data_IF_192500244077
#
_entry.id   IF_192500244077
#
_cell.length_a   1.000
_cell.length_b   1.000
_cell.length_c   1.000
_cell.angle_alpha   90.00
_cell.angle_beta   90.00
_cell.angle_gamma   90.00
#
_symmetry.space_group_name_H-M   'P 1'
#
loop_
_entity.id
_entity.type
_entity.pdbx_description
1 polymer ?
#
# COMPACT_ATOMS: atom_id res chain seq x y z
N UNK A 1 47.62 -15.82 48.85
CA UNK A 1 48.28 -14.56 47.63
C UNK A 1 48.30 -15.01 46.37
N UNK A 2 47.31 -14.89 45.44
CA UNK A 2 47.33 -15.44 43.76
C UNK A 2 46.67 -14.75 43.45
N UNK A 3 47.67 -13.33 42.45
CA UNK A 3 46.57 -12.68 41.44
C UNK A 3 46.14 -12.94 40.40
N UNK A 4 45.11 -12.64 40.19
CA UNK A 4 44.74 -13.28 39.29
C UNK A 4 44.79 -12.22 37.88
N UNK A 5 45.53 -12.56 36.76
CA UNK A 5 46.16 -11.54 35.27
C UNK A 5 44.61 -11.28 34.92
N UNK A 6 44.82 -10.13 33.73
CA UNK A 6 43.41 -9.62 33.43
C UNK A 6 43.64 -10.47 32.20
N UNK A 7 41.76 -10.96 32.03
CA UNK A 7 41.20 -11.83 30.79
C UNK A 7 41.50 -11.11 29.67
N UNK A 8 42.55 -11.56 28.44
CA UNK A 8 42.88 -10.82 27.16
C UNK A 8 41.18 -10.45 26.53
N UNK A 9 41.10 -9.26 26.69
CA UNK A 9 39.66 -8.87 25.55
C UNK A 9 40.11 -9.62 24.46
N UNK A 10 38.95 -10.19 23.80
CA UNK A 10 38.99 -10.58 22.17
C UNK A 10 38.99 -9.16 21.31
N UNK A 11 39.81 -9.06 20.45
CA UNK A 11 39.58 -8.45 19.36
C UNK A 11 38.33 -8.48 18.89
N UNK A 12 38.03 -7.47 18.39
CA UNK A 12 36.86 -7.06 18.03
C UNK A 12 37.02 -7.18 16.33
N UNK A 13 36.32 -8.32 15.55
CA UNK A 13 36.38 -8.77 14.06
C UNK A 13 36.34 -7.07 13.48
N UNK A 14 37.71 -6.64 13.51
CA UNK A 14 37.77 -5.29 12.37
C UNK A 14 36.75 -5.83 10.90
N UNK A 15 35.99 -5.51 10.26
CA UNK A 15 35.10 -5.45 9.46
C UNK A 15 34.60 -4.18 9.40
N UNK A 16 35.29 -2.83 8.69
CA UNK A 16 34.47 -1.74 8.17
C UNK A 16 33.76 -1.12 8.67
N UNK A 17 33.53 -0.45 9.65
CA UNK A 17 32.66 0.54 10.12
C UNK A 17 32.51 1.61 8.94
N UNK A 18 32.01 1.28 8.20
CA UNK A 18 31.71 2.45 6.54
C UNK A 18 30.44 3.52 7.55
N UNK A 19 31.49 4.50 7.32
CA UNK A 19 31.14 5.59 7.53
C UNK A 19 29.48 6.28 7.27
N UNK A 20 28.59 5.34 7.67
CA UNK A 20 26.69 5.55 7.57
C UNK A 20 26.42 6.99 7.63
N UNK A 21 26.59 7.58 6.24
CA UNK A 21 25.89 8.62 6.33
C UNK A 21 24.10 8.56 5.94
N UNK A 22 23.56 9.82 6.51
CA UNK A 22 22.23 9.40 6.39
C UNK A 22 22.12 10.66 5.22
N UNK A 23 20.87 10.80 4.63
CA UNK A 23 20.57 11.68 3.25
C UNK A 23 20.15 10.77 1.86
N UNK A 24 19.27 11.48 1.73
CA UNK A 24 19.14 11.06 0.04
C UNK A 24 20.48 11.10 -0.96
N UNK A 25 20.94 11.90 -1.13
CA UNK A 25 22.10 12.22 -2.09
C UNK A 25 23.32 10.93 -1.70
N UNK A 26 23.69 10.81 -0.49
CA UNK A 26 24.36 9.83 -0.02
C UNK A 26 24.60 8.67 -0.06
N UNK A 27 23.01 8.25 -0.50
CA UNK A 27 22.36 6.61 -0.94
C UNK A 27 21.69 6.91 -1.77
N UNK A 28 22.26 7.62 -3.02
CA UNK A 28 20.91 7.75 -3.88
C UNK A 28 20.88 6.56 -5.19
N UNK A 29 22.11 5.65 -5.19
CA UNK A 29 21.86 4.32 -5.93
C UNK A 29 21.36 3.46 -5.54
N UNK A 30 21.11 3.51 -3.73
CA UNK A 30 20.83 2.10 -3.33
C UNK A 30 18.95 2.74 -3.20
N UNK A 31 18.78 4.13 -2.77
CA UNK A 31 17.62 4.62 -2.97
C UNK A 31 16.87 4.36 -4.47
N UNK A 32 17.66 4.38 -5.23
CA UNK A 32 16.96 4.43 -6.94
C UNK A 32 16.36 3.15 -7.40
N UNK A 33 17.31 1.97 -6.35
CA UNK A 33 17.19 0.52 -6.67
C UNK A 33 16.09 -0.09 -5.87
N UNK A 34 15.72 0.45 -4.98
CA UNK A 34 14.42 0.04 -3.92
C UNK A 34 13.13 0.76 -4.04
N UNK A 35 13.18 2.23 -5.08
CA UNK A 35 11.89 2.51 -5.83
C UNK A 35 12.61 1.88 -7.58
N UNK A 36 12.74 1.17 -8.11
CA UNK A 36 13.16 0.21 -8.98
C UNK A 36 12.31 -1.04 -8.26
N UNK A 37 12.38 -1.47 -7.10
CA UNK A 37 12.08 -2.60 -6.73
C UNK A 37 10.78 -2.31 -6.20
N UNK A 38 10.54 -1.59 -5.57
CA UNK A 38 8.60 -1.03 -5.26
C UNK A 38 8.12 -0.92 -6.73
N UNK A 39 8.18 -0.65 -7.70
CA UNK A 39 7.63 -0.34 -9.38
C UNK A 39 7.69 -2.27 -9.57
N UNK A 40 8.33 -3.17 -9.37
CA UNK A 40 8.13 -4.37 -9.68
C UNK A 40 7.35 -4.98 -8.75
N UNK A 41 7.27 -4.61 -7.64
CA UNK A 41 5.66 -5.17 -6.49
C UNK A 41 4.87 -4.99 -6.42
N UNK A 42 4.39 -3.57 -7.26
CA UNK A 42 3.49 -2.37 -7.73
C UNK A 42 2.49 -3.43 -8.97
N UNK A 43 3.96 -4.06 -10.13
CA UNK A 43 3.76 -4.50 -11.49
C UNK A 43 3.05 -5.94 -11.25
N UNK A 44 3.42 -6.50 -10.21
CA UNK A 44 2.83 -7.73 -9.64
C UNK A 44 0.99 -7.81 -9.57
N UNK A 45 1.06 -6.83 -8.97
CA UNK A 45 -0.39 -6.13 -8.83
C UNK A 45 -1.00 -5.91 -9.99
N UNK A 46 -0.45 -5.25 -10.33
CA UNK A 46 -0.89 -4.60 -11.95
C UNK A 46 -1.59 -5.82 -13.32
N UNK A 47 -0.66 -6.56 -12.75
CA UNK A 47 -0.41 -7.92 -13.68
C UNK A 47 -2.01 -8.54 -13.80
N UNK A 48 -2.53 -8.52 -12.53
CA UNK A 48 -3.54 -9.26 -11.78
C UNK A 48 -5.15 -8.72 -12.38
N UNK A 49 -4.75 -6.99 -11.97
CA UNK A 49 -5.80 -6.18 -11.41
C UNK A 49 -7.28 -6.43 -12.53
N UNK A 50 -6.78 -6.43 -13.96
CA UNK A 50 -7.51 -6.08 -14.76
C UNK A 50 -7.81 -7.35 -15.58
N UNK A 51 -6.86 -8.23 -15.46
CA UNK A 51 -7.25 -10.16 -16.23
C UNK A 51 -7.76 -10.82 -15.54
N UNK A 52 -7.36 -10.94 -14.22
CA UNK A 52 -8.09 -12.11 -13.45
C UNK A 52 -9.88 -12.16 -13.30
N UNK A 53 -10.10 -11.08 -13.07
CA UNK A 53 -11.70 -10.91 -13.24
C UNK A 53 -12.36 -11.47 -14.17
N UNK A 54 -11.91 -11.38 -15.69
CA UNK A 54 -12.26 -11.58 -16.76
C UNK A 54 -11.59 -13.32 -16.95
N UNK A 55 -10.72 -13.74 -16.52
CA UNK A 55 -9.94 -14.90 -16.14
C UNK A 55 -11.05 -15.72 -15.68
N UNK A 56 -11.95 -15.16 -14.49
CA UNK A 56 -12.69 -15.75 -13.73
C UNK A 56 -14.08 -16.38 -14.07
N UNK A 57 -14.55 -15.08 -14.69
CA UNK A 57 -16.08 -15.18 -15.38
C UNK A 57 -16.22 -15.81 -17.16
N UNK A 58 -14.82 -15.81 -17.78
CA UNK A 58 -14.67 -16.45 -18.91
C UNK A 58 -13.55 -17.32 -19.39
N UNK A 59 -12.95 -17.99 -18.88
CA UNK A 59 -12.17 -19.54 -18.53
C UNK A 59 -12.70 -20.34 -17.64
N UNK A 60 -12.65 -19.42 -16.20
CA UNK A 60 -13.32 -20.76 -15.23
C UNK A 60 -15.21 -20.84 -15.10
N UNK A 61 -15.65 -20.06 -16.10
CA UNK A 61 -17.12 -19.28 -15.86
C UNK A 61 -18.09 -19.68 -14.35
N UNK A 62 -17.01 -18.68 -14.05
CA UNK A 62 -17.55 -18.58 -12.07
C UNK A 62 -18.86 -17.42 -12.26
N UNK A 63 -20.24 -17.76 -11.76
CA UNK A 63 -21.55 -17.13 -12.19
C UNK A 63 -21.61 -16.26 -10.96
N UNK A 64 -20.88 -16.48 -9.72
CA UNK A 64 -21.15 -16.04 -8.58
C UNK A 64 -19.63 -14.89 -8.68
N UNK A 65 -20.02 -13.71 -8.43
CA UNK A 65 -19.04 -12.27 -8.79
C UNK A 65 -18.27 -12.38 -7.30
N UNK A 66 -18.70 -13.24 -5.93
CA UNK A 66 -17.91 -13.08 -5.05
C UNK A 66 -16.99 -13.69 -5.18
N UNK A 67 -17.64 -15.02 -5.98
CA UNK A 67 -16.28 -16.10 -6.04
C UNK A 67 -15.17 -16.02 -6.59
N UNK A 68 -15.40 -14.97 -7.99
CA UNK A 68 -14.61 -14.13 -8.76
C UNK A 68 -13.82 -13.55 -8.28
N UNK A 69 -14.33 -12.63 -6.96
CA UNK A 69 -13.36 -11.50 -6.19
C UNK A 69 -12.82 -12.21 -4.89
N UNK A 70 -12.93 -13.42 -5.07
CA UNK A 70 -12.36 -14.21 -3.54
C UNK A 70 -10.86 -14.06 -3.69
N UNK A 71 -10.32 -13.49 -4.91
CA UNK A 71 -8.58 -13.61 -4.77
C UNK A 71 -8.39 -12.16 -4.53
N UNK A 72 -8.87 -11.59 -4.55
CA UNK A 72 -8.57 -10.12 -3.74
C UNK A 72 -8.74 -9.87 -2.15
N UNK A 73 -9.80 -10.85 -2.04
CA UNK A 73 -10.10 -11.24 -0.11
C UNK A 73 -8.76 -12.00 0.40
N UNK A 74 -8.64 -12.77 -0.65
CA UNK A 74 -7.63 -13.25 -0.36
C UNK A 74 -6.08 -12.93 0.19
N UNK A 75 -5.80 -12.33 -1.23
CA UNK A 75 -5.00 -11.21 -1.14
C UNK A 75 -4.72 -10.49 -0.08
N UNK A 76 -5.85 -9.69 0.22
CA UNK A 76 -6.20 -8.49 1.44
C UNK A 76 -5.79 -9.37 2.47
N UNK A 77 -6.83 -9.79 2.96
CA UNK A 77 -6.60 -10.96 4.35
C UNK A 77 -5.23 -11.21 4.62
N UNK A 78 -4.15 -12.03 3.83
CA UNK A 78 -2.87 -12.60 3.77
C UNK A 78 -2.35 -11.21 4.16
N UNK A 79 -2.11 -10.06 3.48
CA UNK A 79 -1.15 -8.84 3.66
C UNK A 79 -1.58 -8.07 4.81
N UNK A 80 -2.81 -7.89 5.07
CA UNK A 80 -3.36 -7.30 6.69
C UNK A 80 -2.57 -7.95 7.51
N UNK A 81 -2.47 -9.38 7.18
CA UNK A 81 -1.77 -10.64 8.82
C UNK A 81 -0.83 -10.38 8.62
N UNK A 82 0.11 -10.59 7.55
CA UNK A 82 1.49 -10.19 7.67
C UNK A 82 2.08 -9.26 8.00
N UNK A 83 1.61 -8.20 7.66
CA UNK A 83 2.12 -6.81 7.48
C UNK A 83 2.21 -5.81 9.43
N UNK A 84 1.06 -6.91 9.94
CA UNK A 84 1.36 -6.61 11.53
C UNK A 84 2.57 -7.48 12.18
N UNK A 85 3.28 -8.32 11.69
CA UNK A 85 4.28 -8.78 11.87
C UNK A 85 6.02 -8.50 11.03
N UNK A 86 5.61 -7.93 10.09
CA UNK A 86 6.72 -7.77 9.08
C UNK A 86 8.11 -6.86 9.42
N UNK A 87 7.33 -5.85 10.57
CA UNK A 87 8.06 -4.67 10.89
C UNK A 87 8.94 -5.30 12.17
N UNK A 88 8.27 -6.19 13.27
CA UNK A 88 8.86 -6.75 14.62
C UNK A 88 10.23 -7.96 13.84
N UNK A 89 9.78 -8.86 12.56
CA UNK A 89 10.74 -9.49 12.15
C UNK A 89 12.05 -8.70 11.31
N UNK A 90 11.54 -7.80 10.74
CA UNK A 90 12.85 -7.25 9.70
C UNK A 90 13.74 -6.49 10.76
N UNK A 91 13.33 -5.82 12.12
CA UNK A 91 14.14 -5.85 13.31
C UNK A 91 14.76 -6.47 13.45
N UNK A 92 14.53 -8.22 14.10
CA UNK A 92 14.93 -9.16 14.10
C UNK A 92 16.24 -9.52 13.13
N UNK A 93 16.24 -10.37 11.68
CA UNK A 93 16.95 -10.53 10.51
C UNK A 93 17.48 -9.65 10.04
N UNK A 94 17.02 -8.71 9.91
CA UNK A 94 17.17 -7.57 9.28
C UNK A 94 16.24 -7.59 8.23
N UNK A 95 16.42 -5.99 7.22
CA UNK A 95 15.30 -5.93 6.15
C UNK A 95 15.48 -6.02 4.69
N UNK A 96 17.13 -6.22 4.79
CA UNK A 96 17.31 -7.35 3.14
C UNK A 96 16.78 -8.56 2.83
N UNK A 97 16.65 -9.65 4.12
CA UNK A 97 16.45 -10.70 4.21
C UNK A 97 14.89 -11.14 4.33
N UNK A 98 14.02 -9.81 4.97
CA UNK A 98 12.45 -10.09 4.97
C UNK A 98 12.50 -9.78 3.50
N UNK A 99 13.02 -8.88 2.80
CA UNK A 99 12.50 -8.79 0.78
C UNK A 99 13.25 -9.43 0.43
N UNK A 100 14.49 -10.11 0.66
CA UNK A 100 14.13 -11.59 -0.10
C UNK A 100 13.45 -12.87 -0.02
N UNK A 101 12.78 -12.76 1.14
CA UNK A 101 11.66 -13.82 1.62
C UNK A 101 10.53 -13.28 0.59
N UNK A 102 10.47 -12.35 0.94
CA UNK A 102 9.19 -11.31 -0.24
C UNK A 102 9.20 -12.12 -1.71
N UNK A 103 10.27 -12.16 -2.15
CA UNK A 103 10.51 -12.10 -3.60
C UNK A 103 10.42 -13.54 -3.56
N UNK A 104 11.09 -14.48 -2.57
CA UNK A 104 10.74 -16.32 -2.97
C UNK A 104 9.27 -16.74 -2.84
N UNK A 105 8.46 -15.79 -2.51
CA UNK A 105 6.89 -16.14 -2.44
C UNK A 105 6.05 -15.27 -2.98
N UNK A 106 6.77 -14.50 -3.82
CA UNK A 106 6.35 -13.52 -5.15
C UNK A 106 6.73 -14.61 -6.36
N UNK A 107 7.93 -15.76 -6.72
CA UNK A 107 8.27 -16.35 -7.73
C UNK A 107 7.02 -17.66 -7.94
N UNK A 108 6.15 -18.20 -7.38
CA UNK A 108 5.47 -19.00 -7.72
C UNK A 108 4.13 -18.62 -7.42
N UNK A 109 3.83 -17.43 -7.61
CA UNK A 109 2.24 -16.62 -7.75
C UNK A 109 2.38 -16.88 -9.02
N UNK A 110 2.68 -16.21 -10.53
CA UNK A 110 2.52 -16.17 -11.86
C UNK A 110 2.64 -17.60 -12.34
N UNK A 111 3.36 -18.48 -11.90
CA UNK A 111 3.20 -19.92 -12.30
C UNK A 111 1.96 -20.52 -12.11
N UNK A 112 1.23 -20.59 -11.02
CA UNK A 112 0.22 -20.92 -10.33
C UNK A 112 -0.22 -20.64 -11.15
N UNK A 113 -1.09 -19.36 -11.35
CA UNK A 113 -2.05 -18.58 -11.83
C UNK A 113 -2.68 -19.20 -13.54
N UNK A 114 -1.01 -19.14 -13.92
CA UNK A 114 -0.44 -19.91 -15.47
C UNK A 114 -1.02 -21.22 -15.62
N UNK A 115 -1.07 -21.92 -15.04
CA UNK A 115 -1.42 -23.35 -15.17
C UNK A 115 -2.02 -24.10 -13.80
N UNK A 116 -2.99 -22.75 -13.55
CA UNK A 116 -4.04 -23.31 -12.61
C UNK A 116 -5.69 -23.60 -13.40
N UNK A 117 -5.64 -25.31 -12.62
CA UNK A 117 -6.48 -26.07 -13.34
C UNK A 117 -7.77 -25.51 -12.51
N UNK A 118 -8.18 -24.63 -11.67
CA UNK A 118 -9.25 -24.43 -10.61
C UNK A 118 -8.69 -22.98 -10.11
N UNK A 119 -10.22 -22.61 -10.12
CA UNK A 119 -10.34 -21.15 -8.95
C UNK A 119 -9.74 -20.81 -8.08
N UNK A 120 -9.47 -22.03 -7.50
CA UNK A 120 -9.00 -22.09 -5.45
C UNK A 120 -7.60 -22.15 -5.78
N UNK A 121 -6.40 -22.23 -7.11
CA UNK A 121 -5.11 -21.90 -7.58
C UNK A 121 -5.17 -21.00 -7.23
N UNK A 122 -6.01 -19.98 -8.07
CA UNK A 122 -5.66 -18.65 -8.14
C UNK A 122 -5.58 -17.82 -6.87
N UNK A 123 -6.65 -18.37 -5.95
CA UNK A 123 -6.94 -17.76 -4.86
C UNK A 123 -5.59 -18.41 -3.92
N UNK A 124 -5.15 -19.38 -3.79
CA UNK A 124 -3.91 -19.84 -3.00
C UNK A 124 -2.69 -18.77 -3.79
N UNK A 125 -2.57 -18.68 -5.15
CA UNK A 125 -1.46 -17.61 -5.58
C UNK A 125 -1.69 -16.59 -4.76
N UNK A 126 -2.84 -15.88 -5.11
CA UNK A 126 -3.05 -14.45 -3.97
C UNK A 126 -2.88 -14.43 -2.54
N UNK A 127 -2.83 -15.42 -1.87
CA UNK A 127 -2.61 -15.48 -0.74
C UNK A 127 -0.98 -15.60 -0.50
N UNK A 128 -0.18 -16.00 -1.46
CA UNK A 128 1.34 -15.59 -1.62
C UNK A 128 2.05 -14.11 -2.69
N UNK A 129 1.30 -14.18 -3.07
CA UNK A 129 1.12 -12.54 -4.07
C UNK A 129 0.90 -11.25 -2.21
N UNK A 130 -0.01 -11.78 -1.22
CA UNK A 130 -0.62 -10.94 -0.34
C UNK A 130 0.56 -10.58 0.45
N UNK A 131 1.26 -11.92 0.85
CA UNK A 131 2.71 -12.61 1.21
C UNK A 131 3.83 -11.12 1.48
N UNK A 132 3.90 -11.83 -0.34
CA UNK A 132 4.92 -11.06 -0.83
C UNK A 132 4.83 -9.68 -1.22
N UNK A 133 3.53 -8.84 -1.10
CA UNK A 133 3.20 -7.23 -0.96
C UNK A 133 3.88 -6.95 0.66
N UNK A 134 2.93 -7.92 1.33
CA UNK A 134 3.74 -7.14 3.02
C UNK A 134 4.85 -6.70 3.15
N UNK A 135 5.87 -8.74 3.08
CA UNK A 135 7.02 -8.07 2.87
C UNK A 135 7.63 -7.10 2.21
N UNK A 136 7.73 -7.12 0.97
CA UNK A 136 8.63 -6.63 -0.46
C UNK A 136 8.41 -4.98 0.02
N UNK A 137 6.46 -4.77 -0.53
CA UNK A 137 6.65 -3.31 0.05
C UNK A 137 7.00 -2.47 1.24
N UNK A 138 6.67 -3.21 2.49
CA UNK A 138 7.06 -2.90 3.41
C UNK A 138 8.49 -2.30 3.79
N UNK A 139 9.17 -3.48 3.44
CA UNK A 139 10.69 -3.37 3.24
C UNK A 139 11.19 -2.09 2.37
N UNK A 140 10.72 -2.00 1.04
CA UNK A 140 11.06 -0.78 0.00
C UNK A 140 10.98 0.03 0.80
N UNK A 141 9.73 0.39 1.64
CA UNK A 141 9.36 1.62 2.67
C UNK A 141 10.50 2.22 3.30
N UNK A 142 10.36 1.03 4.16
CA UNK A 142 11.52 1.56 5.44
C UNK A 142 12.86 1.35 5.18
N UNK A 143 13.24 0.39 4.29
CA UNK A 143 14.63 0.70 3.83
C UNK A 143 15.07 2.21 3.42
N UNK A 144 13.99 2.79 2.80
CA UNK A 144 14.03 4.21 2.01
C UNK A 144 13.77 5.28 3.31
N UNK A 145 12.90 5.13 4.27
CA UNK A 145 12.86 5.92 5.29
C UNK A 145 14.13 6.03 6.30
N UNK A 146 14.90 4.97 6.58
CA UNK A 146 16.37 4.52 7.59
C UNK A 146 17.40 5.48 6.64
N UNK A 147 17.36 5.43 4.90
CA UNK A 147 18.27 5.99 4.56
C UNK A 147 18.51 7.78 4.35
N UNK A 148 17.47 7.82 4.32
CA UNK A 148 16.83 9.64 4.30
C UNK A 148 16.92 10.47 5.28
N UNK A 149 16.90 9.88 6.59
CA UNK A 149 16.99 10.20 7.99
C UNK A 149 14.87 10.92 8.28
N UNK A 150 15.12 11.90 9.21
CA UNK A 150 13.71 12.26 9.68
C UNK A 150 13.36 13.52 8.82
N UNK A 151 14.60 14.88 8.53
CA UNK A 151 14.34 15.42 7.70
C UNK A 151 13.57 15.23 6.18
N UNK A 152 13.30 13.87 5.60
CA UNK A 152 12.86 13.48 4.66
C UNK A 152 12.11 12.77 4.14
N UNK A 153 11.87 11.94 4.98
CA UNK A 153 10.81 10.75 5.50
C UNK A 153 9.78 10.69 4.15
N UNK A 154 8.45 11.93 4.22
CA UNK A 154 7.36 12.46 3.93
C UNK A 154 8.04 12.03 2.29
N UNK A 155 9.15 12.46 1.49
CA UNK A 155 9.67 12.24 0.58
C UNK A 155 9.55 10.86 0.10
N UNK A 156 10.51 10.21 0.53
CA UNK A 156 10.85 9.09 0.69
C UNK A 156 9.64 8.39 0.28
N UNK A 157 8.55 8.22 1.39
CA UNK A 157 7.19 7.67 1.64
C UNK A 157 6.36 7.94 -0.47
N UNK A 158 6.22 9.06 -0.51
CA UNK A 158 5.81 9.65 -1.66
C UNK A 158 5.62 9.15 -3.36
N UNK A 159 7.85 9.19 -2.90
CA UNK A 159 8.04 8.71 -4.24
C UNK A 159 8.00 7.17 -4.46
N UNK A 160 7.84 6.45 -2.78
CA UNK A 160 7.73 5.02 -3.02
C UNK A 160 6.96 3.93 -3.51
N UNK A 161 5.40 5.32 -3.00
CA UNK A 161 3.99 4.65 -3.03
C UNK A 161 3.87 5.23 -4.63
N UNK A 162 4.54 6.34 -5.43
CA UNK A 162 4.18 6.83 -6.77
C UNK A 162 4.49 5.92 -7.72
N UNK A 163 5.65 5.66 -6.94
CA UNK A 163 6.42 4.56 -8.08
C UNK A 163 5.98 3.11 -7.81
N UNK A 164 5.66 2.45 -6.65
CA UNK A 164 4.69 1.53 -6.67
C UNK A 164 3.20 1.56 -7.81
N UNK A 165 2.49 2.63 -7.28
CA UNK A 165 0.72 2.64 -7.96
C UNK A 165 0.84 3.10 -9.47
N UNK A 166 2.21 3.84 -10.04
CA UNK A 166 2.25 4.20 -11.50
C UNK A 166 2.50 2.95 -12.01
N UNK A 167 3.44 2.38 -11.71
CA UNK A 167 3.56 1.06 -12.27
C UNK A 167 2.35 -0.33 -11.94
N UNK A 168 1.51 -0.71 -10.92
CA UNK A 168 0.13 -1.27 -11.12
C UNK A 168 -0.65 -0.78 -12.53
N UNK A 169 -0.56 1.02 -12.21
CA UNK A 169 -1.45 1.11 -13.96
C UNK A 169 -0.50 0.49 -14.78
N UNK A 170 0.41 0.71 -15.55
CA UNK A 170 1.63 0.92 -16.25
C UNK A 170 1.74 -1.12 -16.44
N UNK A 171 1.77 -2.09 -15.55
CA UNK A 171 1.37 -3.52 -15.71
C UNK A 171 0.30 -3.34 -16.36
N UNK A 172 -1.09 -3.10 -15.62
CA UNK A 172 -2.59 -3.49 -16.22
C UNK A 172 -2.31 -2.90 -17.62
N UNK A 173 -1.94 -1.86 -18.37
CA UNK A 173 -1.87 -2.00 -19.65
C UNK A 173 -0.67 -2.99 -20.70
N UNK A 174 -0.18 -3.31 -19.77
CA UNK A 174 0.87 -4.26 -20.46
C UNK A 174 0.57 -5.40 -20.48
N UNK A 175 -0.41 -6.19 -19.37
CA UNK A 175 -0.92 -6.89 -19.26
C UNK A 175 -2.09 -7.18 -20.00
N UNK A 176 -2.41 -6.32 -20.46
CA UNK A 176 -3.66 -5.96 -21.41
C UNK A 176 -3.25 -6.33 -22.80
N UNK A 177 -2.69 -5.71 -23.23
CA UNK A 177 -1.23 -5.91 -24.24
C UNK A 177 -0.98 -7.53 -24.61
N UNK A 178 -0.55 -8.27 -23.76
CA UNK A 178 -0.04 -9.36 -23.53
C UNK A 178 -1.12 -10.64 -24.02
N UNK A 179 -1.75 -10.12 -23.03
CA UNK A 179 -2.98 -10.53 -22.99
C UNK A 179 -3.89 -10.77 -24.57
N UNK A 180 -3.66 -9.48 -25.18
CA UNK A 180 -4.67 -9.90 -27.04
C UNK A 180 -3.59 -10.30 -27.17
N UNK A 181 -2.12 -10.34 -27.29
CA UNK A 181 -1.57 -11.24 -27.63
C UNK A 181 -1.28 -12.48 -28.09
N UNK A 182 -1.78 -12.88 -26.34
CA UNK A 182 -1.16 -14.50 -26.36
C UNK A 182 -2.35 -15.10 -25.62
N UNK A 183 -2.85 -14.42 -25.08
CA UNK A 183 -4.57 -15.07 -24.10
C UNK A 183 -4.47 -14.18 -22.61
N UNK A 184 -5.75 -14.43 -22.61
CA UNK A 184 -5.92 -13.58 -21.42
C UNK A 184 -5.21 -13.46 -19.82
N UNK A 185 -4.53 -15.42 -20.03
CA UNK A 185 -3.97 -15.71 -18.73
C UNK A 185 -2.28 -15.97 -19.22
N UNK A 186 -2.14 -16.69 -20.51
CA UNK A 186 -0.94 -17.00 -20.89
C UNK A 186 0.30 -15.87 -21.19
N UNK A 187 -0.42 -14.62 -21.59
CA UNK A 187 0.86 -13.09 -21.60
C UNK A 187 0.88 -12.97 -20.70
N UNK A 188 -0.09 -12.60 -20.27
CA UNK A 188 0.44 -11.86 -18.39
C UNK A 188 1.03 -12.34 -17.37
N UNK A 189 1.12 -13.44 -16.83
CA UNK A 189 1.49 -14.39 -16.63
C UNK A 189 2.76 -15.11 -17.07
N UNK A 190 2.80 -15.06 -18.21
CA UNK A 190 4.30 -15.48 -18.91
C UNK A 190 5.00 -14.37 -18.35
N UNK A 191 4.71 -12.95 -18.89
CA UNK A 191 5.29 -11.95 -18.25
C UNK A 191 6.01 -11.43 -17.28
N UNK A 192 4.83 -11.95 -16.18
CA UNK A 192 4.92 -11.79 -14.92
C UNK A 192 5.67 -12.95 -14.26
N UNK A 193 6.62 -13.88 -15.00
CA UNK A 193 7.68 -14.66 -14.33
C UNK A 193 8.86 -14.20 -14.02
N UNK A 194 9.45 -12.79 -15.15
CA UNK A 194 10.53 -12.53 -14.87
C UNK A 194 10.36 -11.76 -13.68
N UNK A 195 9.23 -10.67 -13.36
CA UNK A 195 9.00 -9.94 -12.42
C UNK A 195 10.06 -10.20 -10.60
N UNK A 196 9.24 -11.37 -10.03
CA UNK A 196 9.88 -11.78 -9.05
C UNK A 196 11.10 -12.35 -8.99
N UNK A 197 11.49 -12.90 -10.25
CA UNK A 197 13.18 -13.42 -10.48
C UNK A 197 14.17 -11.90 -10.69
N UNK A 198 13.70 -11.53 -11.40
CA UNK A 198 14.66 -10.02 -11.28
C UNK A 198 14.69 -9.27 -9.91
N UNK A 199 13.59 -9.18 -9.53
CA UNK A 199 13.16 -8.69 -8.20
C UNK A 199 14.27 -9.43 -7.20
N UNK A 200 14.47 -10.46 -6.96
CA UNK A 200 15.18 -11.46 -6.14
C UNK A 200 16.51 -11.02 -6.36
N UNK A 201 16.81 -11.19 -7.46
CA UNK A 201 18.66 -11.31 -8.53
C UNK A 201 18.89 -9.70 -7.85
N UNK A 202 18.27 -8.69 -8.32
CA UNK A 202 18.28 -7.52 -7.62
C UNK A 202 18.43 -7.05 -6.36
N UNK A 203 17.82 -7.65 -5.34
CA UNK A 203 18.09 -7.73 -4.06
C UNK A 203 19.15 -8.47 -3.59
N UNK A 204 19.76 -9.67 -4.53
CA UNK A 204 20.47 -10.86 -3.86
C UNK A 204 22.16 -9.70 -3.87
N UNK A 205 21.88 -9.14 -5.59
CA UNK A 205 23.50 -8.64 -6.07
C UNK A 205 23.69 -7.13 -5.25
N UNK A 206 22.74 -6.10 -5.49
CA UNK A 206 22.46 -4.38 -5.25
C UNK A 206 22.38 -4.19 -3.89
N UNK A 207 20.88 -4.76 -3.56
CA UNK A 207 20.35 -4.18 -2.37
C UNK A 207 21.56 -4.68 -1.02
N UNK A 208 21.71 -3.48 0.09
CA UNK A 208 22.29 -3.67 1.28
C UNK A 208 21.14 -3.20 2.27
N UNK A 209 21.49 -4.27 3.44
CA UNK A 209 20.89 -3.93 4.74
C UNK A 209 21.00 -2.41 5.09
N UNK A 210 20.05 -1.85 6.07
CA UNK A 210 19.94 -0.61 6.47
C UNK A 210 20.01 -0.24 7.64
N UNK A 211 20.64 -1.82 8.93
CA UNK A 211 20.64 -2.02 9.88
C UNK A 211 21.54 -0.81 10.70
N UNK A 212 22.41 -0.54 9.78
CA UNK A 212 23.65 0.39 10.47
C UNK A 212 23.22 1.85 9.87
N UNK A 213 22.10 2.34 9.61
CA UNK A 213 21.37 3.46 9.37
C UNK A 213 20.56 3.53 10.69
N UNK A 214 19.95 2.61 10.97
CA UNK A 214 18.99 3.00 12.11
C UNK A 214 19.85 3.12 13.15
N UNK A 215 20.99 2.23 13.36
CA UNK A 215 21.49 2.81 14.73
C UNK A 215 22.43 3.88 14.40
N UNK A 216 22.96 4.62 13.40
CA UNK A 216 23.40 5.94 13.50
C UNK A 216 22.24 6.93 13.35
N UNK A 217 20.87 6.79 12.99
CA UNK A 217 19.78 7.70 13.60
C UNK A 217 19.69 7.54 15.50
N UNK A 218 19.73 6.58 15.89
CA UNK A 218 19.53 6.75 16.97
C UNK A 218 20.38 7.20 18.34
N UNK A 219 21.81 6.87 17.39
CA UNK A 219 23.45 7.74 18.13
C UNK A 219 22.75 9.30 18.13
N UNK A 220 22.59 9.76 16.90
CA UNK A 220 22.17 11.36 16.37
C UNK A 220 20.64 11.73 17.25
N UNK A 221 20.18 11.01 18.02
CA UNK A 221 19.27 11.18 18.81
C UNK A 221 19.09 11.57 20.23
N UNK A 222 20.52 11.38 20.22
CA UNK A 222 21.19 10.62 22.27
C UNK A 222 20.40 9.78 22.58
N UNK A 223 20.57 8.18 21.76
CA UNK A 223 19.83 6.73 22.46
C UNK A 223 18.19 7.14 22.66
N UNK A 224 17.60 6.04 22.92
CA UNK A 224 16.18 5.80 23.19
C UNK A 224 15.49 6.54 24.51
N UNK A 225 15.27 7.80 23.96
CA UNK A 225 14.63 9.03 24.59
C UNK A 225 12.97 8.71 24.47
N UNK A 226 12.40 7.60 25.18
CA UNK A 226 10.95 7.98 24.40
C UNK A 226 10.05 6.90 25.98
N UNK A 227 9.35 7.56 26.68
CA UNK A 227 8.71 7.15 27.51
C UNK A 227 7.74 6.43 26.62
N UNK A 228 7.39 5.27 27.54
CA UNK A 228 6.73 3.80 27.45
C UNK A 228 5.50 4.47 26.69
N UNK A 229 4.84 3.15 26.01
CA UNK A 229 2.76 3.98 25.34
C UNK A 229 2.28 3.64 26.48
N UNK A 230 1.21 3.96 26.58
CA UNK A 230 0.43 4.56 27.26
C UNK A 230 -0.51 2.96 27.33
N UNK A 231 0.15 2.30 28.78
CA UNK A 231 0.03 1.00 28.88
C UNK A 231 0.88 -0.26 27.74
N UNK A 232 1.36 -0.79 28.72
CA UNK A 232 2.04 -1.60 27.94
C UNK A 232 1.26 -2.80 27.38
N UNK A 233 1.64 -2.91 25.58
CA UNK A 233 1.21 -3.90 24.68
C UNK A 233 0.45 -4.29 23.85
N UNK A 234 0.74 -4.52 22.45
CA UNK A 234 -0.20 -4.37 21.11
C UNK A 234 -1.44 -4.63 21.07
N UNK A 235 -2.15 -5.34 22.38
CA UNK A 235 -3.39 -5.47 22.23
C UNK A 235 -3.89 -3.89 22.67
N UNK A 236 -3.40 -3.09 23.61
CA UNK A 236 -3.80 -1.98 24.53
C UNK A 236 -4.00 -0.71 23.09
N UNK A 237 -2.63 -1.12 22.10
CA UNK A 237 -2.41 0.19 20.83
C UNK A 237 -3.58 -0.70 20.29
N UNK A 238 -3.86 -1.78 19.68
CA UNK A 238 -4.97 -2.13 18.77
C UNK A 238 -6.57 -1.66 18.90
N UNK A 239 -6.65 -1.50 20.25
CA UNK A 239 -8.11 -1.30 20.64
C UNK A 239 -8.03 0.51 21.22
N UNK A 240 -6.66 1.10 21.44
CA UNK A 240 -6.72 2.74 21.48
C UNK A 240 -7.05 3.68 19.82
N UNK A 241 -6.38 2.76 19.06
CA UNK A 241 -6.36 3.35 17.57
C UNK A 241 -7.66 2.77 16.45
N UNK A 242 -8.34 2.23 17.21
CA UNK A 242 -9.30 1.37 16.57
C UNK A 242 -10.41 1.66 16.98
N UNK A 243 -10.64 2.04 18.63
CA UNK A 243 -11.99 2.34 19.00
C UNK A 243 -11.83 3.55 20.10
N UNK A 244 -10.72 3.69 21.09
CA UNK A 244 -10.74 4.60 21.99
C UNK A 244 -10.89 5.73 21.50
N UNK A 245 -9.39 5.91 20.64
CA UNK A 245 -9.75 7.51 20.31
C UNK A 245 -10.39 7.81 18.81
N UNK A 246 -11.21 9.22 19.35
CA UNK A 246 -11.80 9.16 18.41
C UNK A 246 -11.21 9.99 17.07
N UNK A 247 -9.78 10.36 16.83
CA UNK A 247 -9.17 10.87 15.66
C UNK A 247 -8.40 9.63 14.91
N UNK A 248 -7.64 8.45 15.86
CA UNK A 248 -7.14 7.38 15.40
C UNK A 248 -8.53 6.76 14.85
N UNK A 249 -9.69 6.24 15.54
CA UNK A 249 -10.65 5.78 14.92
C UNK A 249 -11.44 6.34 13.58
N UNK A 250 -11.20 7.57 13.20
CA UNK A 250 -12.01 8.42 11.80
C UNK A 250 -10.63 8.24 11.01
N UNK A 251 -9.71 8.25 11.41
CA UNK A 251 -8.22 7.54 10.15
C UNK A 251 -8.50 6.29 9.57
N UNK A 252 -8.40 5.27 10.92
CA UNK A 252 -9.03 3.70 10.54
C UNK A 252 -9.94 3.13 9.76
N UNK A 253 -11.12 4.15 10.05
CA UNK A 253 -12.47 3.78 9.13
C UNK A 253 -12.06 4.20 7.97
N UNK A 254 -11.42 5.30 7.49
CA UNK A 254 -11.61 6.56 6.31
C UNK A 254 -10.09 5.29 5.45
N UNK A 255 -9.29 4.96 5.95
CA UNK A 255 -8.64 4.05 5.26
C UNK A 255 -8.65 2.67 5.17
N UNK A 256 -9.87 1.72 5.86
CA UNK A 256 -10.75 0.95 5.76
C UNK A 256 -11.05 1.03 4.43
N UNK A 257 -12.51 1.99 4.04
CA UNK A 257 -13.32 2.09 3.76
C UNK A 257 -12.46 2.91 1.94
N UNK A 258 -11.63 3.65 1.85
CA UNK A 258 -10.91 4.01 0.59
C UNK A 258 -9.88 2.92 0.34
N UNK A 259 -9.37 1.40 0.64
CA UNK A 259 -9.25 0.15 0.24
C UNK A 259 -10.29 -0.68 0.20
N UNK A 260 -11.30 -0.50 0.43
CA UNK A 260 -12.59 -1.15 0.43
C UNK A 260 -13.01 -0.58 -1.27
N UNK A 261 -12.99 0.72 -1.50
CA UNK A 261 -13.03 1.35 -2.90
C UNK A 261 -12.36 0.50 -3.84
N UNK A 262 -10.65 -0.10 -3.34
CA UNK A 262 -9.88 -0.31 -4.35
C UNK A 262 -10.22 -2.06 -4.43
N UNK A 263 -10.73 -2.54 -3.11
CA UNK A 263 -11.58 -3.86 -3.56
C UNK A 263 -12.02 -4.42 -4.75
N UNK A 264 -13.42 -3.23 -4.04
CA UNK A 264 -14.42 -3.38 -5.43
C UNK A 264 -13.65 -2.92 -6.81
N UNK A 265 -13.15 -1.80 -6.96
CA UNK A 265 -13.07 -1.19 -8.31
C UNK A 265 -11.76 -2.47 -8.47
N UNK A 266 -11.08 -2.89 -8.73
CA UNK A 266 -10.14 -4.56 -9.20
C UNK A 266 -10.39 -5.76 -9.53
N UNK A 267 -11.97 -5.79 -8.69
CA UNK A 267 -12.81 -6.71 -8.85
C UNK A 267 -14.35 -6.38 -9.67
N UNK A 268 -14.61 -5.52 -9.39
CA UNK A 268 -15.69 -5.21 -10.68
C UNK A 268 -15.97 -4.68 -11.80
N UNK A 269 -15.14 -3.55 -11.53
CA UNK A 269 -14.59 -2.52 -12.57
C UNK A 269 -14.63 -2.82 -14.06
N UNK A 270 -13.58 -4.11 -13.99
CA UNK A 270 -13.18 -5.24 -15.72
C UNK A 270 -14.53 -5.92 -16.00
N UNK A 271 -15.24 -6.18 -15.07
CA UNK A 271 -16.31 -7.11 -15.37
C UNK A 271 -17.68 -6.08 -15.93
N UNK A 272 -17.93 -5.05 -14.99
CA UNK A 272 -19.03 -3.84 -15.50
C UNK A 272 -18.53 -3.27 -16.85
N UNK A 273 -17.20 -3.08 -17.43
CA UNK A 273 -16.69 -2.67 -18.32
C UNK A 273 -16.96 -3.41 -19.81
N UNK A 274 -16.26 -4.64 -19.47
CA UNK A 274 -16.73 -6.15 -19.92
C UNK A 274 -18.46 -5.88 -20.50
N UNK A 275 -19.28 -6.05 -19.83
CA UNK A 275 -20.51 -6.33 -20.00
C UNK A 275 -21.20 -4.91 -20.66
N UNK A 276 -20.54 -3.91 -20.52
CA UNK A 276 -20.66 -2.69 -21.58
C UNK A 276 -20.21 -2.70 -22.73
N UNK A 277 -19.48 -3.66 -23.19
CA UNK A 277 -19.27 -4.32 -24.55
C UNK A 277 -17.81 -4.06 -24.75
N UNK A 278 -16.98 -2.96 -23.86
CA UNK A 278 -15.79 -2.64 -24.13
C UNK A 278 -14.82 -3.50 -24.73
N UNK A 279 -13.77 -2.66 -25.62
CA UNK A 279 -12.32 -3.68 -25.76
C UNK A 279 -11.37 -3.95 -24.33
N UNK A 280 -10.41 -4.91 -24.41
CA UNK A 280 -9.74 -5.33 -23.86
C UNK A 280 -9.05 -4.47 -23.51
N UNK A 281 -8.32 -3.38 -24.50
CA UNK A 281 -7.76 -2.33 -24.68
C UNK A 281 -8.61 -1.09 -23.93
N UNK A 282 -9.85 -0.99 -24.09
CA UNK A 282 -10.39 0.22 -23.32
C UNK A 282 -10.46 0.22 -22.06
N UNK A 283 -11.05 -1.52 -21.51
CA UNK A 283 -11.31 -2.35 -20.38
C UNK A 283 -9.53 -1.76 -19.56
N UNK A 284 -8.76 -2.04 -20.24
CA UNK A 284 -7.39 -1.97 -19.44
C UNK A 284 -7.26 -0.38 -19.25
N UNK A 285 -6.98 0.68 -19.89
CA UNK A 285 -7.09 1.87 -20.32
C UNK A 285 -7.82 2.60 -18.88
N UNK A 286 -8.95 2.19 -18.69
CA UNK A 286 -9.83 2.86 -17.89
C UNK A 286 -9.76 2.09 -16.12
N UNK A 287 -9.06 1.17 -16.30
CA UNK A 287 -8.98 0.70 -15.12
C UNK A 287 -7.23 0.98 -14.73
N UNK A 288 -6.47 0.69 -15.81
CA UNK A 288 -5.26 1.72 -15.48
C UNK A 288 -5.27 2.75 -14.99
N UNK A 289 -6.64 3.86 -15.71
CA UNK A 289 -6.29 5.34 -15.25
C UNK A 289 -6.75 5.25 -14.02
N UNK A 290 -6.91 4.95 -13.41
CA UNK A 290 -7.09 4.83 -11.46
C UNK A 290 -6.35 4.57 -10.93
N UNK A 291 -5.03 3.51 -10.82
CA UNK A 291 -3.82 3.71 -10.05
C UNK A 291 -2.65 4.91 -10.70
N UNK A 292 -2.68 5.04 -12.26
CA UNK A 292 -1.59 5.99 -12.95
C UNK A 292 -2.20 7.46 -12.01
N UNK A 293 -3.18 7.92 -12.08
CA UNK A 293 -3.43 9.26 -11.91
C UNK A 293 -3.29 9.18 -10.10
N UNK A 294 -3.84 8.15 -9.60
CA UNK A 294 -3.45 7.90 -8.25
C UNK A 294 -1.74 8.72 -7.94
N UNK A 295 -1.33 7.35 -8.49
CA UNK A 295 0.90 7.28 -8.13
C UNK A 295 0.82 8.22 -8.81
N UNK A 296 0.61 9.27 -9.78
CA UNK A 296 1.62 10.71 -10.36
C UNK A 296 0.91 11.52 -9.54
N UNK A 297 -0.46 12.12 -8.83
CA UNK A 297 -0.86 12.86 -8.04
C UNK A 297 -0.39 13.14 -6.95
N UNK A 298 -0.32 11.67 -6.31
CA UNK A 298 0.43 11.85 -4.73
C UNK A 298 1.43 12.22 -4.70
N UNK A 299 2.60 12.53 -5.48
CA UNK A 299 3.79 13.18 -5.52
C UNK A 299 3.50 14.86 -5.26
N UNK A 300 2.46 15.31 -4.92
CA UNK A 300 1.94 16.71 -4.77
C UNK A 300 0.92 17.12 -3.57
N UNK A 301 0.16 15.99 -3.53
CA UNK A 301 -0.60 15.98 -2.38
C UNK A 301 -0.17 15.78 -0.96
N UNK A 302 1.15 14.95 -1.04
CA UNK A 302 1.95 15.38 0.48
C UNK A 302 1.44 16.62 1.24
N UNK A 303 2.50 17.30 -0.12
CA UNK A 303 3.14 19.02 0.18
C UNK A 303 1.53 19.83 0.21
N UNK A 304 0.70 19.34 -0.29
CA UNK A 304 -0.97 20.32 -0.45
C UNK A 304 -1.11 20.14 0.73
N UNK A 305 -1.14 18.90 1.87
CA UNK A 305 -1.83 18.19 3.15
C UNK A 305 -0.53 19.05 4.20
N UNK A 306 0.36 19.58 3.60
CA UNK A 306 1.17 19.87 4.68
C UNK A 306 0.74 21.92 4.91
N UNK A 307 -0.13 22.20 3.78
CA UNK A 307 -0.61 23.58 4.05
C UNK A 307 -1.91 23.81 4.04
N UNK A 308 -2.68 22.72 3.60
CA UNK A 308 -4.36 23.30 3.71
C UNK A 308 -4.59 22.77 4.71
N UNK A 309 -3.74 21.09 5.74
CA UNK A 309 -4.64 20.39 6.37
C UNK A 309 -5.17 19.28 5.84
N UNK A 310 -4.94 18.89 7.19
CA UNK A 310 -5.41 16.92 6.67
C UNK A 310 -6.66 16.94 6.25
N UNK A 311 -7.14 16.97 7.04
CA UNK A 311 -8.80 17.03 7.43
C UNK A 311 -9.90 17.44 6.10
N UNK A 312 -9.24 18.88 5.55
CA UNK A 312 -9.89 18.96 4.20
C UNK A 312 -9.87 18.11 3.24
N UNK A 313 -8.27 17.66 2.99
CA UNK A 313 -8.26 16.89 1.68
C UNK A 313 -8.46 15.39 1.77
N UNK A 314 -8.71 14.91 3.20
CA UNK A 314 -9.46 13.60 3.16
C UNK A 314 -10.50 13.40 3.16
N UNK A 315 -11.39 14.58 3.86
CA UNK A 315 -12.90 14.58 3.55
C UNK A 315 -13.34 15.08 2.17
N UNK A 316 -12.68 15.91 1.50
CA UNK A 316 -12.28 15.98 0.07
C UNK A 316 -12.27 14.79 -0.83
N UNK A 317 -11.25 14.03 -0.49
CA UNK A 317 -10.68 13.13 -1.62
C UNK A 317 -11.47 12.10 -1.27
N UNK A 318 -12.27 11.65 0.15
CA UNK A 318 -13.27 10.33 -0.02
C UNK A 318 -14.27 11.10 -0.40
N UNK A 319 -15.32 12.70 -0.43
CA UNK A 319 -16.29 12.89 -1.08
C UNK A 319 -16.19 12.85 -2.86
N UNK A 320 -14.87 13.15 -3.04
CA UNK A 320 -14.64 12.78 -4.64
C UNK A 320 -14.60 11.40 -5.17
N UNK A 321 -14.53 10.64 -4.28
CA UNK A 321 -13.78 8.70 -4.56
C UNK A 321 -15.62 8.86 -4.50
N UNK A 322 -16.41 9.06 -3.75
CA UNK A 322 -17.69 8.26 -3.49
C UNK A 322 -18.71 9.13 -4.80
N UNK A 323 -18.53 10.06 -5.17
CA UNK A 323 -19.26 10.95 -6.57
C UNK A 323 -18.67 10.43 -7.40
N UNK A 324 -17.06 10.36 -7.73
CA UNK A 324 -16.79 9.61 -9.13
C UNK A 324 -17.04 7.96 -9.22
N UNK A 325 -17.52 7.30 -8.40
CA UNK A 325 -18.16 5.82 -8.28
C UNK A 325 -19.62 6.17 -8.67
N UNK A 326 -20.67 7.01 -8.19
CA UNK A 326 -21.91 7.32 -8.33
C UNK A 326 -22.02 7.55 -9.69
N UNK A 327 -20.82 8.63 -10.04
CA UNK A 327 -20.85 8.59 -12.06
C UNK A 327 -20.43 7.38 -12.76
N UNK A 328 -19.65 6.82 -12.45
CA UNK A 328 -19.29 5.61 -13.05
C UNK A 328 -20.83 4.63 -13.72
N UNK A 329 -21.76 4.67 -12.71
CA UNK A 329 -22.34 3.65 -12.70
C UNK A 329 -23.67 4.50 -13.41
N UNK A 330 -23.54 5.90 -13.80
CA UNK A 330 -24.89 7.01 -14.05
C UNK A 330 -24.18 7.09 -16.14
N UNK A 331 -22.92 7.21 -16.30
CA UNK A 331 -22.64 7.89 -17.25
C UNK A 331 -22.06 6.83 -18.55
N UNK A 332 -22.52 6.66 -19.78
CA UNK A 332 -22.02 5.80 -20.94
C UNK A 332 -20.43 6.28 -21.69
N UNK A 333 -19.84 5.78 -21.85
CA UNK A 333 -18.91 5.90 -23.20
C UNK A 333 -17.69 5.74 -22.39
N UNK A 334 -16.56 5.57 -23.23
CA UNK A 334 -15.06 5.13 -22.93
C UNK A 334 -14.63 6.54 -21.97
N UNK A 335 -14.91 8.02 -22.88
CA UNK A 335 -13.97 8.90 -22.15
C UNK A 335 -14.56 9.35 -20.74
N UNK A 336 -15.96 9.39 -20.39
CA UNK A 336 -16.57 9.59 -19.47
C UNK A 336 -16.29 8.38 -17.95
N UNK A 337 -16.25 7.16 -18.81
CA UNK A 337 -15.90 6.52 -17.68
C UNK A 337 -14.27 6.27 -17.48
N UNK A 338 -13.30 6.63 -18.23
CA UNK A 338 -12.06 7.35 -18.10
C UNK A 338 -11.84 8.35 -16.98
N UNK A 339 -13.17 9.57 -17.56
CA UNK A 339 -12.82 10.86 -16.21
C UNK A 339 -13.09 10.30 -15.36
N UNK A 340 -13.72 9.42 -14.97
CA UNK A 340 -14.66 9.07 -13.46
C UNK A 340 -13.43 8.14 -12.78
N UNK A 341 -12.73 7.65 -13.84
CA UNK A 341 -11.31 6.47 -13.39
C UNK A 341 -10.34 7.96 -12.99
N UNK A 342 -10.10 8.74 -13.13
CA UNK A 342 -9.13 9.71 -12.88
C UNK A 342 -9.42 10.39 -11.77
N UNK A 343 -10.77 10.51 -11.92
CA UNK A 343 -11.44 11.24 -10.76
C UNK A 343 -11.14 10.01 -9.26
N UNK A 344 -11.38 9.16 -9.43
CA UNK A 344 -11.43 8.41 -8.47
C UNK A 344 -10.08 8.21 -7.80
N UNK A 345 -9.13 8.09 -8.55
CA UNK A 345 -7.44 8.13 -8.51
C UNK A 345 -7.17 9.26 -7.38
N UNK A 346 -7.66 10.77 -8.02
CA UNK A 346 -7.30 12.04 -7.64
C UNK A 346 -8.13 11.83 -6.03
N UNK A 347 -9.37 11.28 -5.97
CA UNK A 347 -9.57 11.06 -4.63
C UNK A 347 -8.56 10.20 -4.11
N UNK A 348 -8.42 9.11 -4.37
CA UNK A 348 -7.35 8.41 -3.57
C UNK A 348 -6.07 9.38 -3.13
N UNK A 349 -5.28 9.69 -3.96
CA UNK A 349 -4.12 10.36 -4.25
C UNK A 349 -4.40 11.69 -2.74
N UNK A 350 -5.58 12.19 -2.66
CA UNK A 350 -5.73 13.52 -1.50
C UNK A 350 -5.86 12.88 -0.33
N UNK A 351 -6.86 11.11 -0.34
CA UNK A 351 -6.69 10.67 1.23
C UNK A 351 -5.31 9.81 1.73
N UNK A 352 -4.84 9.23 0.86
CA UNK A 352 -4.15 7.83 1.43
C UNK A 352 -2.20 8.05 1.64
N UNK A 353 -2.01 9.20 1.28
CA UNK A 353 -0.91 9.93 1.78
C UNK A 353 -1.04 10.69 3.26
N UNK A 354 -2.07 11.34 3.54
CA UNK A 354 -3.24 12.57 4.31
C UNK A 354 -3.18 11.54 5.39
N UNK A 355 -4.04 10.59 5.45
CA UNK A 355 -4.57 9.86 6.22
C UNK A 355 -3.38 9.22 7.01
N UNK A 356 -1.92 8.74 6.24
CA UNK A 356 -0.62 8.20 6.89
C UNK A 356 -0.23 9.05 7.75
N UNK A 357 -0.25 10.84 7.15
CA UNK A 357 0.50 11.59 8.06
C UNK A 357 -0.74 12.16 9.14
N UNK A 358 -1.52 11.88 9.46
CA UNK A 358 -2.86 12.23 10.05
C UNK A 358 -2.05 11.58 11.54
N UNK A 359 -2.34 10.19 11.27
CA UNK A 359 -2.05 9.11 11.61
C UNK A 359 -0.52 8.95 12.82
N UNK A 360 0.44 9.81 11.95
CA UNK A 360 1.58 10.03 12.59
C UNK A 360 1.73 11.29 13.39
N UNK A 361 0.87 12.05 13.08
CA UNK A 361 1.05 13.24 13.67
C UNK A 361 0.32 13.48 15.19
N UNK A 362 -1.10 12.63 15.12
CA UNK A 362 -1.65 11.79 16.35
C UNK A 362 -0.79 11.07 17.05
N UNK A 363 -0.07 9.97 16.75
CA UNK A 363 0.79 8.87 17.13
C UNK A 363 2.10 9.98 18.41
N UNK A 364 2.52 9.35 19.04
CA UNK A 364 3.44 10.04 20.03
C UNK A 364 4.57 9.35 19.44
N UNK A 365 5.94 9.76 18.89
CA UNK A 365 7.38 9.15 18.35
C UNK A 365 7.11 7.43 19.06
N UNK A 366 7.25 7.02 20.23
CA UNK A 366 7.43 6.14 21.27
C UNK A 366 6.71 5.17 20.70
N UNK A 367 5.12 5.13 20.24
CA UNK A 367 4.62 4.27 19.78
C UNK A 367 3.58 4.41 18.11
N UNK A 368 4.47 4.99 17.50
CA UNK A 368 4.06 5.66 16.18
C UNK A 368 4.04 4.78 15.12
N UNK A 369 4.93 4.12 15.03
CA UNK A 369 5.11 2.46 14.50
C UNK A 369 3.94 1.96 14.41
N UNK A 370 3.60 1.16 15.78
CA UNK A 370 2.61 0.68 16.24
C UNK A 370 1.14 1.22 15.46
N UNK A 371 0.92 2.54 15.83
CA UNK A 371 -0.32 3.03 15.50
C UNK A 371 -0.45 2.65 14.13
N UNK A 372 0.79 3.26 13.38
CA UNK A 372 0.27 3.04 12.15
C UNK A 372 0.29 1.82 11.75
N UNK A 373 1.22 0.64 12.32
CA UNK A 373 1.01 -1.10 11.56
C UNK A 373 -0.89 -1.71 11.90
N UNK A 374 -1.16 -0.82 13.07
CA UNK A 374 -2.70 -0.91 13.67
C UNK A 374 -3.91 -0.23 11.91
N UNK A 375 -3.15 0.87 11.67
CA UNK A 375 -3.90 1.68 10.88
C UNK A 375 -3.57 0.85 9.58
N UNK A 376 -2.50 -0.13 9.01
CA UNK A 376 -2.52 -0.32 7.91
C UNK A 376 -3.18 -1.91 7.71
N UNK A 377 -3.26 -2.12 8.52
CA UNK A 377 -4.03 -3.11 9.09
C UNK A 377 -5.68 -3.38 8.62
N UNK A 378 -6.08 -2.12 9.21
CA UNK A 378 -7.77 -1.59 9.14
C UNK A 378 -7.53 -1.54 7.43
N UNK A 379 -6.75 -0.91 7.06
CA UNK A 379 -6.88 -0.72 5.49
C UNK A 379 -7.08 -1.79 4.96
N UNK A 380 -5.99 -2.25 4.95
CA UNK A 380 -5.34 -3.93 4.05
C UNK A 380 -6.74 -4.38 4.22
N UNK A 381 -7.52 -4.81 4.98
CA UNK A 381 -8.78 -5.61 5.31
C UNK A 381 -9.92 -4.78 4.72
N UNK A 382 -9.67 -3.35 4.26
CA UNK A 382 -10.58 -2.48 3.28
C UNK A 382 -10.90 -3.56 2.07
N UNK A 383 -9.45 -4.15 1.33
CA UNK A 383 -9.47 -4.83 0.10
C UNK A 383 -10.65 -6.03 0.20
N UNK A 384 -10.45 -6.98 1.79
CA UNK A 384 -11.38 -8.13 1.93
C UNK A 384 -13.12 -7.88 1.98
N UNK A 385 -12.82 -6.90 2.83
CA UNK A 385 -14.58 -6.36 3.59
C UNK A 385 -15.07 -5.32 1.40
N UNK A 386 -13.83 -4.76 0.32
CA UNK A 386 -14.89 -4.91 -0.43
C UNK A 386 -14.73 -5.54 -1.54
N UNK A 387 -14.09 -6.67 -1.26
CA UNK A 387 -13.96 -7.36 -2.42
C UNK A 387 -15.25 -8.31 -2.37
N UNK A 388 -15.18 -8.94 -0.92
CA UNK A 388 -16.78 -9.61 -0.39
C UNK A 388 -17.97 -8.72 -0.64
N UNK A 389 -18.13 -7.80 0.12
CA UNK A 389 -19.51 -6.89 0.29
C UNK A 389 -19.65 -6.55 -1.45
N UNK A 390 -18.92 -5.91 -1.89
CA UNK A 390 -19.05 -5.54 -3.28
C UNK A 390 -19.93 -7.18 -3.79
N UNK A 391 -19.26 -8.17 -3.79
CA UNK A 391 -19.34 -9.08 -4.91
C UNK A 391 -20.81 -9.44 -4.21
N UNK A 392 -20.97 -10.00 -2.92
CA UNK A 392 -22.32 -10.36 -2.68
C UNK A 392 -23.49 -9.45 -2.44
N UNK A 393 -23.47 -8.07 -3.07
CA UNK A 393 -24.30 -7.19 -3.41
C UNK A 393 -24.32 -7.38 -5.19
N UNK A 394 -23.36 -7.70 -5.90
CA UNK A 394 -23.13 -7.84 -7.23
C UNK A 394 -23.86 -9.08 -7.81
N UNK A 395 -23.87 -9.92 -6.71
CA UNK A 395 -25.01 -11.42 -6.69
C UNK A 395 -26.13 -11.35 -6.51
N UNK A 396 -26.50 -10.66 -5.51
CA UNK A 396 -28.06 -10.33 -5.61
C UNK A 396 -29.17 -9.23 -6.00
N UNK A 397 -27.88 -8.40 -6.09
CA UNK A 397 -28.86 -6.90 -6.66
C UNK A 397 -27.58 -6.37 -7.94
N UNK A 398 -26.85 -7.10 -8.91
CA UNK A 398 -26.22 -6.99 -9.64
C UNK A 398 -25.16 -5.88 -9.59
N UNK A 399 -23.96 -5.44 -10.43
CA UNK A 399 -22.48 -4.77 -10.57
C UNK A 399 -23.36 -3.21 -9.95
N UNK A 400 -23.50 -2.30 -10.64
CA UNK A 400 -23.95 -1.49 -10.29
C UNK A 400 -24.87 -0.68 -9.20
N UNK A 401 -25.36 -1.38 -8.42
CA UNK A 401 -25.97 -1.99 -7.27
C UNK A 401 -24.69 -2.08 -6.34
N UNK A 402 -24.18 -2.81 -6.48
CA UNK A 402 -22.55 -2.61 -5.57
C UNK A 402 -21.87 -1.77 -5.54
N UNK A 403 -21.70 -0.86 -6.56
CA UNK A 403 -20.98 0.18 -7.17
C UNK A 403 -21.20 1.28 -6.54
N UNK A 404 -22.83 1.33 -6.70
CA UNK A 404 -24.07 2.20 -5.68
C UNK A 404 -23.70 1.98 -4.37
N UNK A 405 -23.76 1.17 -3.54
CA UNK A 405 -23.59 0.77 -2.23
C UNK A 405 -22.05 0.94 -1.51
N UNK A 406 -21.21 0.82 -2.29
CA UNK A 406 -19.66 1.47 -2.05
C UNK A 406 -19.01 2.79 -2.17
N UNK A 407 -19.91 3.26 -3.19
CA UNK A 407 -20.18 4.86 -3.21
C UNK A 407 -20.99 5.97 -1.73
N UNK A 408 -21.89 5.23 -1.46
CA UNK A 408 -22.49 5.88 -0.65
C UNK A 408 -21.54 5.70 1.18
N UNK A 409 -21.32 4.26 1.07
CA UNK A 409 -20.47 4.05 2.31
C UNK A 409 -19.26 5.03 1.73
N UNK A 410 -18.58 5.07 0.93
CA UNK A 410 -17.79 6.13 0.99
C UNK A 410 -17.73 7.97 1.37
N UNK A 411 -19.21 8.00 0.84
CA UNK A 411 -19.66 9.52 1.25
C UNK A 411 -20.03 9.44 2.73
N UNK A 412 -20.64 8.19 3.24
CA UNK A 412 -20.90 8.19 4.57
C UNK A 412 -19.49 8.37 5.51
N UNK A 413 -18.39 7.88 5.19
CA UNK A 413 -16.80 7.53 5.66
C UNK A 413 -16.81 9.34 5.23
N UNK A 414 -16.61 9.91 4.29
CA UNK A 414 -16.37 11.42 4.32
C UNK A 414 -17.09 11.86 5.43
N UNK A 415 -18.45 12.03 5.68
CA UNK A 415 -19.07 12.40 6.71
C UNK A 415 -18.73 12.20 8.00
N UNK A 416 -18.70 11.38 8.07
CA UNK A 416 -18.23 10.73 9.31
C UNK A 416 -16.46 10.97 9.75
N UNK A 417 -15.44 11.37 8.67
CA UNK A 417 -14.72 11.79 9.38
C UNK A 417 -14.94 13.37 9.27
N UNK A 418 -15.65 14.02 8.42
CA UNK A 418 -15.98 15.47 8.41
C UNK A 418 -16.10 15.81 10.28
N UNK A 419 -17.22 15.01 10.66
CA UNK A 419 -17.83 15.24 12.13
C UNK A 419 -16.93 14.74 13.22
N UNK A 420 -15.93 13.53 12.95
CA UNK A 420 -15.36 13.64 13.73
C UNK A 420 -13.90 13.77 14.26
N UNK A 421 -13.54 13.85 12.83
CA UNK A 421 -11.73 13.78 12.72
C UNK A 421 -11.52 15.37 13.39
N UNK A 422 -10.24 16.00 14.44
CA UNK A 422 -10.13 17.14 13.91
C UNK A 422 -8.96 17.82 13.40
N UNK A 423 -8.69 18.48 12.98
CA UNK A 423 -7.22 19.02 11.74
C UNK A 423 -6.13 18.63 13.01
N UNK A 424 -5.54 18.31 12.22
CA UNK A 424 -4.06 16.96 13.29
C UNK A 424 -2.64 17.91 12.83
N UNK A 425 -2.80 18.71 11.76
CA UNK A 425 -1.75 19.76 11.06
C UNK A 425 -1.24 20.61 12.29
N UNK A 426 -0.31 20.28 13.32
CA UNK A 426 -0.11 21.37 13.97
C UNK A 426 0.19 23.06 13.81
N UNK A 427 -0.30 23.28 14.21
CA UNK A 427 -0.91 24.97 14.37
C UNK A 427 0.59 25.66 14.45
N UNK A 428 1.11 26.62 13.80
CA UNK A 428 2.51 27.45 13.78
C UNK A 428 1.52 28.39 15.18
N UNK A 429 1.33 28.10 16.40
CA UNK A 429 1.23 29.06 17.01
C UNK A 429 2.32 29.50 18.09
N UNK A 430 2.96 30.63 17.94
CA UNK A 430 3.99 31.24 18.50
C UNK A 430 5.06 31.18 19.21
N UNK A 431 5.74 31.84 17.92
CA UNK A 431 7.15 32.31 17.97
C UNK A 431 6.77 33.82 17.74
N UNK A 432 6.19 34.38 17.97
CA UNK A 432 5.67 36.07 18.06
C UNK A 432 5.62 36.69 19.25
N UNK A 433 6.54 36.70 20.06
CA UNK A 433 6.12 37.49 21.55
C UNK A 433 7.61 37.24 22.57
N UNK A 434 8.11 37.42 22.20
CA UNK A 434 9.61 37.98 23.21
C UNK A 434 10.83 38.49 22.44
N UNK A 435 11.12 39.63 21.84
CA UNK A 435 11.84 40.18 21.41
C UNK A 435 11.30 41.60 21.45
N UNK A 436 11.15 41.68 23.04
CA UNK A 436 11.54 43.32 23.26
C UNK A 436 11.62 43.70 24.42
N UNK A 437 13.12 43.71 24.64
CA UNK A 437 14.27 44.43 25.76
C UNK A 437 15.56 44.10 25.44
#
# INVERSE_FOLDING_TARGET
MGSAGPVPSRPASGDQERNVRLGLRANLGQFSILVLLNAFVGAMVGLERTVLPLVGTQQFGLASTTAVLSFIASFGLSKALINLAAGAVADRVGRRRVLMVGWLLGIPVPVLILVAPSWGWVVAANVLLGANQALCWSMTVNMKIDMVGPARRGLALGLNESAGYAAVGLATLAAAAAAAAYGLRSGPFGLGIGIPIVGLALTVLLVRDTSGHVAAETEQLGGPQSPPPPRSGLGNILAFVSWRDRDLFACSQAGLVNNLNDGMAWGLLPIFLSRAGLTLGAIALITAAYPLSWGVLQLGTGSLSDRLGRKPLIVAGMALQGVALLAMVKVQGEGLWLATAIALGLGTALVYPTLLAAVSDLAHPSWRASAVGVYRMWRDLGYVVGALAAGLIADVAGIPAAITAVALVTLASALLTLLRLRETLPTHSGSASSASF
#
